data_IF_089263366601
#
_entry.id   IF_089263366601
#
_cell.length_a   1.000
_cell.length_b   1.000
_cell.length_c   1.000
_cell.angle_alpha   90.00
_cell.angle_beta   90.00
_cell.angle_gamma   90.00
#
_symmetry.space_group_name_H-M   'P 1'
#
loop_
_entity.id
_entity.type
_entity.pdbx_description
1 polymer ?
#
# COMPACT_ATOMS: atom_id res chain seq x y z
N UNK A 1 3.43 -17.26 3.99
CA UNK A 1 2.33 -17.36 2.77
C UNK A 1 2.94 -17.23 1.22
N UNK A 2 3.56 -16.34 0.79
CA UNK A 2 3.93 -16.33 -0.85
C UNK A 2 4.01 -17.46 -0.84
N UNK A 3 5.67 -18.05 -0.37
CA UNK A 3 5.57 -19.26 -1.07
C UNK A 3 4.47 -20.31 -0.90
N UNK A 4 3.49 -20.69 -0.26
CA UNK A 4 2.68 -21.69 -0.28
C UNK A 4 1.72 -21.53 -1.64
N UNK A 5 1.19 -20.20 -1.42
CA UNK A 5 0.55 -19.51 -2.48
C UNK A 5 1.05 -19.53 -3.93
N UNK A 6 2.58 -19.42 -4.14
CA UNK A 6 2.98 -19.78 -5.15
C UNK A 6 3.20 -21.38 -5.66
N UNK A 7 3.25 -22.07 -4.66
CA UNK A 7 3.58 -24.00 -4.53
C UNK A 7 2.11 -23.94 -4.86
N UNK A 8 1.23 -23.64 -4.36
CA UNK A 8 -0.57 -24.02 -4.70
C UNK A 8 -1.03 -23.63 -6.10
N UNK A 9 -0.91 -22.43 -6.53
CA UNK A 9 -0.67 -22.20 -8.23
C UNK A 9 0.03 -23.07 -8.94
N UNK A 10 1.03 -23.29 -8.43
CA UNK A 10 1.86 -24.54 -9.51
C UNK A 10 1.18 -25.92 -9.51
N UNK A 11 0.67 -26.20 -8.56
CA UNK A 11 0.41 -27.46 -8.26
C UNK A 11 -1.52 -27.19 -9.08
N UNK A 12 -2.05 -26.35 -8.99
CA UNK A 12 -3.61 -26.03 -9.63
C UNK A 12 -3.49 -25.88 -11.11
N UNK A 13 -1.78 -25.68 -11.75
CA UNK A 13 -2.06 -25.09 -13.16
C UNK A 13 -1.64 -26.83 -13.71
N UNK A 14 -1.36 -27.69 -13.12
CA UNK A 14 -1.34 -28.75 -13.82
C UNK A 14 -2.80 -29.65 -14.13
N UNK A 15 -3.76 -28.84 -13.10
CA UNK A 15 -5.50 -29.58 -13.44
C UNK A 15 -5.72 -28.40 -14.64
N UNK A 16 -6.28 -29.20 -15.31
CA UNK A 16 -6.84 -27.88 -16.63
C UNK A 16 -8.37 -28.18 -16.05
N UNK A 17 -9.23 -28.00 -14.90
CA UNK A 17 -10.28 -28.15 -14.42
C UNK A 17 -10.68 -26.79 -13.77
N UNK A 18 -12.13 -26.43 -14.43
CA UNK A 18 -12.81 -25.36 -14.08
C UNK A 18 -13.08 -25.54 -12.71
N UNK A 19 -12.41 -25.13 -12.05
CA UNK A 19 -12.54 -24.80 -10.51
C UNK A 19 -13.49 -23.40 -10.22
N UNK A 20 -14.87 -23.16 -10.87
CA UNK A 20 -15.29 -22.24 -10.40
C UNK A 20 -16.63 -22.77 -10.14
N UNK A 21 -16.70 -22.21 -8.65
CA UNK A 21 -17.94 -22.65 -7.58
C UNK A 21 -19.31 -21.17 -7.57
N UNK A 22 -20.48 -21.69 -8.27
CA UNK A 22 -21.13 -20.49 -8.27
C UNK A 22 -21.54 -20.50 -6.34
N UNK A 23 -21.49 -19.66 -5.92
CA UNK A 23 -21.91 -18.38 -4.72
C UNK A 23 -23.01 -17.69 -5.01
N UNK A 24 -23.80 -18.21 -3.75
CA UNK A 24 -25.23 -17.96 -3.90
C UNK A 24 -25.08 -16.44 -2.61
N UNK A 25 -25.01 -15.40 -3.12
CA UNK A 25 -24.77 -14.85 -1.79
C UNK A 25 -25.95 -13.26 -1.75
N UNK A 26 -26.52 -13.63 -0.66
CA UNK A 26 -28.21 -13.07 -0.10
C UNK A 26 -27.55 -11.66 0.08
N UNK A 27 -27.95 -10.54 -1.28
CA UNK A 27 -28.00 -8.93 -0.76
C UNK A 27 -28.60 -8.52 -0.43
N UNK A 28 -28.56 -8.18 0.74
CA UNK A 28 -29.51 -7.28 1.40
C UNK A 28 -29.08 -5.73 1.52
N UNK A 29 -28.62 -5.13 0.43
CA UNK A 29 -28.78 -3.96 -0.20
C UNK A 29 -29.56 -3.18 0.31
N UNK A 30 -30.35 -2.90 -0.58
CA UNK A 30 -31.92 -2.63 -0.72
C UNK A 30 -32.26 -2.30 0.70
N UNK A 31 -32.14 -3.22 1.32
CA UNK A 31 -33.53 -3.29 2.83
C UNK A 31 -32.55 -2.39 3.65
N UNK A 32 -30.64 -2.54 3.55
CA UNK A 32 -30.01 -1.45 4.68
C UNK A 32 -30.29 -0.10 4.19
N UNK A 33 -30.53 0.19 3.10
CA UNK A 33 -30.71 1.78 2.06
C UNK A 33 -32.03 1.90 2.93
N UNK A 34 -32.90 1.42 2.72
CA UNK A 34 -34.21 1.64 3.04
C UNK A 34 -34.33 1.93 4.68
N UNK A 35 -33.81 0.80 5.58
CA UNK A 35 -33.54 1.01 7.02
C UNK A 35 -32.64 2.36 7.41
N UNK A 36 -32.03 3.02 6.12
CA UNK A 36 -30.82 3.89 6.44
C UNK A 36 -32.14 4.96 5.88
N UNK A 37 -32.64 6.07 5.25
CA UNK A 37 -33.35 6.94 4.90
C UNK A 37 -34.89 6.65 5.62
N UNK A 38 -35.20 5.51 6.61
CA UNK A 38 -35.91 5.50 7.59
C UNK A 38 -35.17 6.23 8.94
N UNK A 39 -33.65 6.00 9.06
CA UNK A 39 -33.45 6.36 9.93
C UNK A 39 -32.93 8.27 9.65
N UNK A 40 -33.04 8.68 9.17
CA UNK A 40 -32.54 9.74 8.26
C UNK A 40 -33.87 10.72 8.62
N UNK A 41 -35.27 9.74 8.43
CA UNK A 41 -36.27 10.93 8.71
C UNK A 41 -36.70 10.98 6.80
N UNK A 42 -36.23 10.47 6.16
CA UNK A 42 -36.97 10.66 4.45
C UNK A 42 -38.31 10.29 4.12
N UNK A 43 -37.99 9.29 5.12
CA UNK A 43 -39.88 8.46 4.91
C UNK A 43 -40.41 8.56 5.98
N UNK A 44 -42.03 8.50 5.82
CA UNK A 44 -42.59 8.61 7.18
C UNK A 44 -43.30 7.01 7.18
N UNK A 45 -43.00 6.61 8.43
CA UNK A 45 -43.61 5.45 9.10
C UNK A 45 -44.95 4.84 9.08
N UNK A 46 -45.79 6.08 9.31
CA UNK A 46 -47.26 6.30 9.65
C UNK A 46 -47.90 6.57 8.48
N UNK A 47 -47.55 6.93 7.27
CA UNK A 47 -48.06 7.67 6.19
C UNK A 47 -49.35 6.27 5.82
N UNK A 48 -50.49 6.42 6.07
CA UNK A 48 -51.59 5.47 5.48
C UNK A 48 -51.36 6.22 4.04
N UNK A 49 -51.34 4.41 3.34
CA UNK A 49 -51.29 4.37 1.83
C UNK A 49 -49.91 3.49 1.55
N UNK A 50 -49.84 3.63 0.21
CA UNK A 50 -48.72 2.48 -0.85
C UNK A 50 -47.46 3.46 -0.23
N UNK A 51 -47.43 4.18 0.27
CA UNK A 51 -45.93 5.13 0.63
C UNK A 51 -45.47 4.85 2.21
N UNK A 52 -46.52 3.89 2.67
CA UNK A 52 -45.60 3.71 4.36
C UNK A 52 -44.45 2.60 4.21
N UNK A 53 -43.27 3.46 4.50
CA UNK A 53 -41.77 2.64 4.73
C UNK A 53 -41.82 1.54 5.13
N UNK A 54 -42.74 1.11 6.13
CA UNK A 54 -42.71 -0.17 6.68
C UNK A 54 -43.83 -1.39 4.94
N UNK A 55 -44.59 -0.95 4.51
CA UNK A 55 -44.68 -2.11 3.90
C UNK A 55 -43.68 -1.90 2.21
N UNK A 56 -43.18 -0.16 2.59
CA UNK A 56 -41.90 -0.95 1.03
C UNK A 56 -40.94 -1.59 1.90
N UNK A 57 -40.65 -1.52 2.87
CA UNK A 57 -39.79 -2.20 3.74
C UNK A 57 -39.93 -3.93 3.76
N UNK A 58 -41.01 -4.26 3.74
CA UNK A 58 -41.75 -5.50 3.69
C UNK A 58 -41.59 -6.08 2.13
N UNK A 59 -41.60 -5.24 1.25
CA UNK A 59 -41.79 -5.86 -0.31
C UNK A 59 -40.53 -5.80 -0.86
N UNK A 60 -39.51 -4.84 0.04
CA UNK A 60 -38.15 -4.77 -0.61
C UNK A 60 -37.96 -5.93 0.49
N UNK A 61 -37.66 -6.64 1.42
CA UNK A 61 -37.45 -7.53 2.15
C UNK A 61 -37.09 -8.75 1.76
N UNK A 62 -37.36 -8.78 0.34
CA UNK A 62 -36.84 -10.17 -0.47
C UNK A 62 -35.18 -10.00 -0.95
N UNK A 63 -34.72 -11.06 -0.13
CA UNK A 63 -33.11 -10.51 -0.73
C UNK A 63 -32.90 -10.96 -2.28
N UNK A 64 -32.02 -10.31 -2.85
CA UNK A 64 -31.50 -10.54 -4.17
C UNK A 64 -30.69 -11.84 -3.77
N UNK A 65 -30.69 -12.62 -4.99
CA UNK A 65 -30.26 -13.61 -5.21
C UNK A 65 -28.70 -13.12 -6.19
N UNK A 66 -28.11 -12.87 -5.60
CA UNK A 66 -26.66 -12.95 -6.54
C UNK A 66 -26.02 -14.26 -6.35
N UNK A 67 -25.91 -14.75 -7.78
CA UNK A 67 -25.20 -15.52 -7.80
C UNK A 67 -23.58 -15.44 -9.03
N UNK A 68 -22.85 -15.35 -8.03
CA UNK A 68 -21.24 -15.06 -8.04
C UNK A 68 -20.30 -16.03 -7.95
N UNK A 69 -19.62 -16.09 -9.65
CA UNK A 69 -18.95 -17.34 -10.01
C UNK A 69 -17.54 -17.23 -9.60
N UNK A 70 -17.21 -17.84 -8.03
CA UNK A 70 -15.74 -17.65 -7.60
C UNK A 70 -14.94 -18.81 -8.71
N UNK A 71 -13.99 -18.19 -9.40
CA UNK A 71 -13.28 -18.63 -10.01
C UNK A 71 -11.98 -18.64 -8.67
N UNK A 72 -11.50 -20.07 -8.44
CA UNK A 72 -10.96 -19.78 -7.25
C UNK A 72 -9.37 -20.21 -7.96
N UNK A 73 -9.24 -19.98 -9.07
CA UNK A 73 -7.38 -19.80 -9.54
C UNK A 73 -7.41 -18.27 -9.66
N UNK A 74 -8.44 -17.43 -9.78
CA UNK A 74 -8.85 -16.15 -10.24
C UNK A 74 -8.48 -15.54 -8.67
N UNK A 75 -8.90 -16.05 -8.12
CA UNK A 75 -8.97 -15.36 -6.43
C UNK A 75 -7.31 -15.85 -5.60
N UNK A 76 -7.22 -17.24 -5.60
CA UNK A 76 -5.51 -17.48 -5.51
C UNK A 76 -4.90 -16.24 -6.10
N UNK A 77 -4.64 -15.97 -7.53
CA UNK A 77 -4.07 -15.43 -7.98
C UNK A 77 -4.44 -13.52 -7.63
N UNK A 78 -5.14 -13.08 -7.02
CA UNK A 78 -5.39 -12.28 -6.51
C UNK A 78 -4.81 -12.02 -4.95
N UNK A 79 -4.69 -13.10 -4.39
CA UNK A 79 -4.59 -12.94 -3.14
C UNK A 79 -2.85 -13.30 -3.20
N UNK A 80 -2.52 -13.63 -3.89
CA UNK A 80 -0.85 -13.93 -4.69
C UNK A 80 -0.58 -12.32 -4.18
N UNK A 81 -1.57 -12.02 -5.41
CA UNK A 81 -1.05 -10.36 -5.70
C UNK A 81 -0.31 -9.39 -4.85
N UNK A 82 -1.92 -9.44 -4.17
CA UNK A 82 -2.07 -8.76 -2.50
C UNK A 82 -0.75 -9.26 -1.37
N UNK A 83 -0.14 -10.02 -1.36
CA UNK A 83 0.70 -10.49 -0.94
C UNK A 83 2.03 -10.05 -0.72
N UNK A 84 2.29 -9.91 -2.32
CA UNK A 84 3.46 -9.65 -2.85
C UNK A 84 3.28 -8.45 -2.46
N UNK A 85 2.27 -7.15 -2.94
CA UNK A 85 2.59 -6.03 -2.71
C UNK A 85 2.17 -5.49 -1.39
N UNK A 86 1.67 -6.52 -0.35
CA UNK A 86 1.71 -5.95 1.08
C UNK A 86 3.68 -6.22 1.25
N UNK A 87 4.05 -7.22 0.94
CA UNK A 87 5.29 -7.40 1.34
C UNK A 87 6.22 -6.45 0.81
N UNK A 88 6.16 -6.13 -0.62
CA UNK A 88 6.89 -4.96 -1.17
C UNK A 88 7.03 -3.76 -0.20
N UNK A 89 5.62 -3.14 -0.31
CA UNK A 89 5.07 -1.73 0.49
C UNK A 89 5.41 -1.91 2.32
N UNK A 90 5.73 -3.27 2.66
CA UNK A 90 6.06 -3.79 3.93
C UNK A 90 7.65 -3.23 3.88
N UNK A 91 8.54 -3.66 3.01
CA UNK A 91 9.83 -3.44 3.25
C UNK A 91 9.89 -2.48 2.73
N UNK A 92 9.46 -1.18 1.84
CA UNK A 92 9.67 -0.32 1.35
C UNK A 92 9.60 0.87 2.51
N UNK A 93 8.73 0.39 3.21
CA UNK A 93 8.62 1.58 5.11
C UNK A 93 9.65 1.38 5.72
N UNK A 94 9.62 0.10 6.31
CA UNK A 94 10.44 -0.42 6.74
C UNK A 94 12.31 0.32 6.55
N UNK A 95 12.28 0.20 5.16
CA UNK A 95 13.87 1.10 4.63
C UNK A 95 13.54 2.80 5.03
N UNK A 96 12.24 3.37 4.28
CA UNK A 96 12.36 4.48 3.92
C UNK A 96 11.24 5.54 4.36
N UNK A 97 10.56 4.78 5.05
CA UNK A 97 9.51 5.52 5.93
C UNK A 97 9.76 6.84 6.09
N UNK A 98 10.63 7.54 7.32
CA UNK A 98 11.28 8.66 7.29
C UNK A 98 11.42 9.96 6.31
N UNK A 99 11.48 9.05 5.16
CA UNK A 99 11.91 10.15 4.23
C UNK A 99 10.45 9.92 3.57
N UNK A 100 9.87 9.15 3.39
CA UNK A 100 8.28 8.91 2.87
C UNK A 100 7.46 9.36 3.99
N UNK A 101 7.68 10.06 5.10
CA UNK A 101 6.58 11.08 5.66
C UNK A 101 7.19 12.39 5.68
N UNK A 102 8.15 12.67 5.34
CA UNK A 102 8.86 14.08 5.21
C UNK A 102 8.72 14.12 3.95
N UNK A 103 8.37 13.73 3.15
CA UNK A 103 8.20 14.04 1.65
C UNK A 103 6.44 14.19 1.63
N UNK A 104 5.44 13.81 2.40
CA UNK A 104 4.52 13.99 2.06
C UNK A 104 3.91 15.17 3.12
N UNK A 105 4.72 15.62 4.50
CA UNK A 105 4.59 16.94 4.91
C UNK A 105 5.29 17.76 3.77
N UNK A 106 5.96 18.17 3.35
CA UNK A 106 6.82 18.72 2.37
C UNK A 106 5.36 19.15 0.98
N UNK A 107 4.83 17.65 0.86
CA UNK A 107 3.74 18.33 -0.31
C UNK A 107 2.53 18.54 0.55
N UNK A 108 2.03 18.25 1.50
CA UNK A 108 1.00 18.70 2.06
C UNK A 108 0.93 20.47 2.47
N UNK A 109 2.25 21.05 2.57
CA UNK A 109 2.84 22.35 3.20
C UNK A 109 2.92 23.22 2.04
N UNK A 110 3.06 22.37 0.69
CA UNK A 110 3.07 22.96 -0.93
C UNK A 110 1.51 23.00 -1.00
N UNK A 111 1.00 22.44 -0.96
CA UNK A 111 -0.85 22.35 -1.32
C UNK A 111 -1.53 23.58 -0.42
N UNK A 112 -1.04 23.56 1.00
CA UNK A 112 -1.53 24.69 1.97
C UNK A 112 -1.21 26.13 1.46
N UNK A 113 -0.34 26.11 0.46
CA UNK A 113 0.12 27.33 -0.14
C UNK A 113 0.77 28.27 0.87
N UNK A 114 1.51 28.26 1.73
CA UNK A 114 2.02 28.55 2.82
C UNK A 114 3.58 29.67 2.77
N UNK A 115 3.85 31.23 2.47
CA UNK A 115 4.47 31.21 2.16
C UNK A 115 5.66 31.31 2.81
N UNK A 116 5.78 30.45 4.03
CA UNK A 116 6.98 30.41 4.57
C UNK A 116 8.12 29.07 3.73
N UNK A 117 9.28 29.55 4.52
CA UNK A 117 10.44 29.02 3.53
C UNK A 117 10.36 27.56 4.32
N UNK A 118 10.62 26.29 3.55
CA UNK A 118 10.64 25.12 3.87
C UNK A 118 11.22 24.84 5.32
N UNK A 119 12.68 25.21 5.08
CA UNK A 119 13.51 25.26 5.98
C UNK A 119 13.39 26.00 7.83
N UNK A 120 12.06 26.02 7.24
CA UNK A 120 11.02 27.45 8.62
C UNK A 120 10.50 27.05 9.68
N UNK A 121 10.20 25.30 9.38
CA UNK A 121 9.55 24.43 9.42
C UNK A 121 9.64 23.60 10.22
N UNK A 122 8.78 23.59 11.75
CA UNK A 122 10.03 22.43 12.44
C UNK A 122 10.19 20.97 11.89
N UNK A 123 9.14 20.73 11.76
CA UNK A 123 10.33 19.04 10.64
C UNK A 123 10.92 18.88 9.82
N UNK A 124 10.97 20.21 8.99
CA UNK A 124 11.86 20.53 8.05
C UNK A 124 13.03 21.17 8.65
N UNK A 125 13.98 21.05 9.41
CA UNK A 125 15.06 21.72 9.92
C UNK A 125 15.75 20.78 9.69
N UNK A 126 17.62 21.34 9.03
CA UNK A 126 18.61 20.87 8.65
C UNK A 126 18.90 19.33 9.84
N UNK A 127 18.91 19.85 11.06
CA UNK A 127 18.93 18.88 11.92
C UNK A 127 17.66 17.42 11.63
N UNK A 128 16.97 17.90 11.29
CA UNK A 128 15.55 17.29 11.73
C UNK A 128 15.94 16.16 10.29
N UNK A 129 16.36 16.47 8.71
CA UNK A 129 17.09 15.75 7.56
C UNK A 129 18.09 15.04 8.69
N UNK A 130 19.15 15.86 8.74
CA UNK A 130 19.90 14.90 8.97
C UNK A 130 20.01 13.34 9.49
N UNK A 131 18.82 13.46 10.81
CA UNK A 131 18.39 12.41 11.50
C UNK A 131 17.46 11.25 10.97
N UNK A 132 16.49 12.17 9.53
CA UNK A 132 15.98 10.99 8.59
C UNK A 132 16.61 10.08 8.11
N UNK A 133 17.52 11.26 7.52
CA UNK A 133 18.90 10.56 6.44
C UNK A 133 19.79 9.79 7.34
N UNK A 134 19.98 9.84 8.01
CA UNK A 134 21.06 8.78 9.02
C UNK A 134 20.14 7.91 9.42
N UNK A 135 19.11 7.84 9.33
CA UNK A 135 18.23 6.65 9.96
C UNK A 135 17.75 5.68 9.14
N UNK A 136 17.55 6.48 7.71
CA UNK A 136 17.51 5.48 6.44
C UNK A 136 19.03 4.83 6.11
N UNK A 137 19.66 5.55 6.31
CA UNK A 137 21.24 4.94 5.97
C UNK A 137 21.37 3.42 6.91
N UNK A 138 20.91 4.00 8.33
CA UNK A 138 21.50 2.96 9.25
C UNK A 138 19.96 1.68 8.83
N UNK A 139 19.13 1.97 8.11
CA UNK A 139 17.72 0.83 7.72
C UNK A 139 18.38 -0.07 6.79
N UNK A 140 19.06 0.86 5.54
CA UNK A 140 19.73 -0.33 4.73
C UNK A 140 21.17 -0.75 5.04
N UNK A 141 21.83 -0.18 5.54
CA UNK A 141 23.12 -1.37 6.54
C UNK A 141 22.31 -2.61 7.60
N UNK A 142 21.42 -2.44 7.85
CA UNK A 142 21.04 -3.41 8.72
C UNK A 142 19.55 -4.24 8.05
N UNK A 143 18.48 -3.54 9.07
CA UNK A 143 16.82 -4.01 9.11
C UNK A 143 16.80 -4.61 7.33
N UNK A 144 17.14 -3.85 6.34
CA UNK A 144 16.68 -4.12 4.89
C UNK A 144 17.74 -5.58 4.20
N UNK A 145 18.98 -6.13 4.65
CA UNK A 145 19.74 -6.54 4.88
C UNK A 145 19.24 -7.76 5.30
N UNK A 146 19.00 -7.95 6.57
CA UNK A 146 18.45 -9.03 7.37
C UNK A 146 17.22 -9.44 6.86
N UNK A 147 16.20 -8.19 6.42
CA UNK A 147 14.90 -8.94 5.27
C UNK A 147 14.98 -9.50 3.92
N UNK A 148 16.12 -8.85 3.45
CA UNK A 148 16.24 -10.31 2.00
C UNK A 148 16.90 -11.02 2.12
N UNK A 149 18.02 -11.37 3.32
CA UNK A 149 18.43 -11.85 3.60
C UNK A 149 17.40 -13.83 3.87
N UNK A 150 16.55 -12.96 4.74
CA UNK A 150 15.81 -14.33 5.16
C UNK A 150 14.34 -14.12 4.02
N UNK A 151 14.45 -13.28 2.99
CA UNK A 151 13.26 -13.46 1.72
C UNK A 151 14.05 -14.72 0.70
N UNK A 152 15.47 -14.74 0.75
CA UNK A 152 15.73 -15.40 -0.05
C UNK A 152 16.18 -16.68 0.56
N UNK A 153 15.95 -17.08 1.68
CA UNK A 153 16.16 -18.06 2.71
C UNK A 153 14.80 -18.58 2.95
N UNK A 154 13.60 -18.08 2.61
CA UNK A 154 12.34 -18.87 2.44
C UNK A 154 11.34 -18.51 1.16
N UNK A 155 12.23 -18.54 0.08
CA UNK A 155 11.60 -18.15 -1.40
C UNK A 155 13.18 -19.03 -1.74
N UNK A 156 12.74 -20.33 -1.83
CA UNK A 156 13.89 -20.75 -3.14
C UNK A 156 13.75 -20.55 -4.48
N UNK A 157 13.03 -20.06 -4.86
CA UNK A 157 13.32 -18.93 -6.56
C UNK A 157 14.11 -17.82 -6.68
N UNK A 158 15.31 -18.20 -7.02
CA UNK A 158 16.06 -16.65 -7.41
C UNK A 158 14.86 -15.63 -8.10
N UNK A 159 14.54 -15.84 -9.23
CA UNK A 159 13.51 -15.39 -10.25
C UNK A 159 12.26 -14.48 -9.40
N UNK A 160 12.08 -15.31 -8.63
CA UNK A 160 10.95 -15.12 -7.56
C UNK A 160 10.94 -13.45 -6.57
N UNK A 161 12.69 -13.96 -5.78
CA UNK A 161 13.36 -13.42 -5.14
C UNK A 161 13.29 -11.57 -6.04
N UNK A 162 13.79 -11.94 -7.29
CA UNK A 162 14.35 -10.54 -7.84
C UNK A 162 13.20 -9.76 -8.65
N UNK A 163 11.55 -10.52 -8.99
CA UNK A 163 10.84 -10.39 -9.27
C UNK A 163 10.02 -9.28 -7.91
N UNK A 164 10.51 -9.84 -6.65
CA UNK A 164 10.27 -9.25 -5.79
C UNK A 164 10.70 -7.65 -5.18
N UNK A 165 12.25 -7.75 -4.88
CA UNK A 165 12.75 -7.26 -4.55
C UNK A 165 13.38 -5.64 -6.04
N UNK A 166 13.10 -5.93 -6.91
CA UNK A 166 13.01 -4.71 -7.95
C UNK A 166 12.44 -3.93 -8.04
N UNK A 167 10.95 -3.79 -7.36
CA UNK A 167 9.77 -2.80 -6.61
C UNK A 167 10.45 -2.16 -5.84
N UNK A 168 11.05 -2.55 -4.72
CA UNK A 168 11.64 -2.20 -3.27
C UNK A 168 12.73 -1.40 -3.80
N UNK A 169 13.66 -1.76 -4.35
CA UNK A 169 14.93 -1.44 -4.98
C UNK A 169 14.65 -0.13 -5.72
N UNK A 170 13.34 -0.13 -6.66
CA UNK A 170 13.00 1.24 -7.17
C UNK A 170 12.35 2.23 -6.14
N UNK A 171 11.76 1.48 -5.28
CA UNK A 171 10.98 2.72 -4.74
C UNK A 171 11.91 3.31 -3.36
N UNK A 172 12.94 2.57 -2.98
CA UNK A 172 14.23 3.01 -2.16
C UNK A 172 14.94 4.47 -3.06
N UNK A 173 15.11 3.55 -4.17
CA UNK A 173 15.98 5.02 -4.71
C UNK A 173 14.93 6.03 -5.67
N UNK A 174 13.66 5.72 -5.27
CA UNK A 174 12.81 7.00 -5.69
C UNK A 174 13.00 8.16 -4.38
N UNK A 175 12.61 7.79 -3.56
CA UNK A 175 12.44 8.13 -2.09
C UNK A 175 14.30 9.19 -2.06
N UNK A 176 15.10 8.61 -2.51
CA UNK A 176 16.05 9.51 -2.12
C UNK A 176 16.36 10.44 -3.36
N UNK A 177 16.00 9.80 -4.29
CA UNK A 177 16.19 10.64 -5.47
C UNK A 177 15.34 12.00 -5.21
N UNK A 178 13.83 12.01 -4.58
CA UNK A 178 13.32 13.25 -3.86
C UNK A 178 13.64 13.98 -3.18
N UNK A 179 14.31 12.90 -2.29
CA UNK A 179 15.18 13.72 -0.78
C UNK A 179 16.62 14.77 -1.65
N UNK A 180 16.77 14.16 -2.39
CA UNK A 180 18.21 14.42 -3.62
C UNK A 180 17.69 15.89 -3.98
N UNK A 181 16.75 16.21 -4.44
CA UNK A 181 15.90 17.34 -5.66
C UNK A 181 15.50 18.30 -4.33
N UNK A 182 15.13 17.40 -3.12
CA UNK A 182 14.37 18.60 -2.01
C UNK A 182 15.56 19.52 -1.42
N UNK A 183 16.56 18.86 -1.18
CA UNK A 183 17.45 19.39 -0.61
C UNK A 183 18.22 20.64 -2.08
N UNK A 184 18.76 20.01 -3.15
CA UNK A 184 19.55 21.27 -4.43
C UNK A 184 18.16 22.51 -4.52
N UNK A 185 16.96 22.38 -4.27
CA UNK A 185 15.72 23.40 -4.42
C UNK A 185 15.54 24.43 -3.32
N UNK A 186 15.17 23.92 -2.13
CA UNK A 186 14.88 24.30 -0.97
C UNK A 186 15.61 24.57 0.09
N UNK A 187 17.24 24.54 0.13
CA UNK A 187 18.17 24.01 1.11
C UNK A 187 19.51 25.06 0.52
N UNK A 188 20.27 25.84 1.53
CA UNK A 188 21.65 26.11 1.77
C UNK A 188 22.88 25.02 1.17
N UNK A 189 23.52 25.42 0.62
CA UNK A 189 24.93 24.39 0.27
C UNK A 189 25.70 23.60 1.63
N UNK A 190 25.60 24.57 2.52
CA UNK A 190 26.43 24.31 4.12
C UNK A 190 24.79 23.15 4.75
N UNK A 191 23.71 23.05 4.42
CA UNK A 191 22.87 21.91 4.69
C UNK A 191 22.82 20.90 3.82
N UNK A 192 23.12 20.85 2.75
CA UNK A 192 23.31 19.79 1.85
C UNK A 192 24.72 19.16 1.90
N UNK A 193 26.00 19.94 2.44
CA UNK A 193 26.78 19.49 2.92
C UNK A 193 26.78 18.47 4.46
N UNK A 194 25.73 19.06 5.20
CA UNK A 194 25.70 18.58 6.21
C UNK A 194 24.71 17.38 6.73
N UNK A 195 23.66 17.16 5.50
CA UNK A 195 23.27 16.02 5.16
C UNK A 195 23.46 14.68 4.50
N UNK A 196 24.16 13.87 5.37
CA UNK A 196 24.99 12.59 4.79
C UNK A 196 24.21 11.72 4.03
N UNK A 197 23.17 12.25 2.68
CA UNK A 197 22.85 11.63 1.59
C UNK A 197 23.91 10.87 1.26
N UNK A 198 23.04 9.87 0.43
CA UNK A 198 23.64 8.66 0.09
C UNK A 198 23.83 8.84 -1.90
N UNK A 199 25.16 9.40 -2.50
CA UNK A 199 24.83 9.21 -3.59
C UNK A 199 24.36 8.18 -4.62
N UNK A 200 23.75 8.10 -5.63
CA UNK A 200 23.12 7.47 -6.39
C UNK A 200 23.25 6.25 -6.36
N UNK A 201 24.76 6.35 -7.63
CA UNK A 201 25.91 5.10 -7.20
C UNK A 201 25.99 4.19 -6.60
N UNK A 202 26.35 5.17 -5.34
CA UNK A 202 27.00 3.81 -3.98
C UNK A 202 25.55 3.53 -3.59
N UNK A 203 24.53 3.66 -3.42
CA UNK A 203 22.85 3.43 -2.62
C UNK A 203 22.74 2.07 -4.01
N UNK A 204 22.68 2.29 -5.20
CA UNK A 204 22.68 1.20 -5.92
C UNK A 204 23.45 0.61 -5.77
N UNK A 205 25.17 0.26 -5.33
CA UNK A 205 25.52 -0.67 -4.93
C UNK A 205 25.65 -1.74 -4.25
N UNK A 206 25.27 -0.75 -2.76
CA UNK A 206 24.60 -1.42 -2.11
C UNK A 206 23.21 -2.41 -2.31
N UNK A 207 22.46 -1.88 -3.27
CA UNK A 207 20.99 -2.30 -3.34
C UNK A 207 21.18 -3.91 -4.35
N UNK A 208 22.22 -3.57 -5.30
CA UNK A 208 22.86 -4.41 -6.12
C UNK A 208 23.07 -6.23 -5.47
N UNK A 209 23.64 -5.59 -4.53
CA UNK A 209 24.57 -6.40 -3.55
C UNK A 209 23.93 -7.11 -2.79
N UNK A 210 22.14 -7.09 -2.44
CA UNK A 210 21.00 -7.39 -2.07
C UNK A 210 20.83 -8.51 -2.43
N UNK A 211 20.83 -8.85 -4.21
CA UNK A 211 19.79 -8.91 -5.29
C UNK A 211 20.55 -10.74 -5.13
#
# INVERSE_FOLDING_TARGET
LIKNLLALREQLSLFNVDFGSDETELDFSHMRDHMRRILRGESSLFALGSSNAVFQLLGSARPRVSRMRLDSKKELEKRLKTSCESYIMGVTKLTVEPMLSFITKVTATRVASTKKPLKDHAFATPSKLVEIVSGVNASLEGPLQETIGRMGRYLDSPTTNAVLFKPIKSNIAEAHGQIARLLETEYDQETIEMVPLMPPPKLMAILDGLA
#
